data_IF_258501360904
#
_entry.id   IF_258501360904
#
_cell.length_a   1.000
_cell.length_b   1.000
_cell.length_c   1.000
_cell.angle_alpha   90.00
_cell.angle_beta   90.00
_cell.angle_gamma   90.00
#
_symmetry.space_group_name_H-M   'P 1'
#
loop_
_entity.id
_entity.type
_entity.pdbx_description
1 polymer ?
#
# COMPACT_ATOMS: atom_id res chain seq x y z
N UNK A 1 -15.15 4.54 -11.57
CA UNK A 1 -15.05 4.74 -9.78
C UNK A 1 -15.14 3.20 -9.46
N UNK A 2 -13.72 2.27 -9.83
CA UNK A 2 -13.32 0.68 -9.24
C UNK A 2 -11.86 1.51 -9.00
N UNK A 3 -11.69 1.88 -7.72
CA UNK A 3 -10.35 1.97 -7.26
C UNK A 3 -10.33 0.32 -6.06
N UNK A 4 -9.06 -0.31 -5.98
CA UNK A 4 -9.54 -2.15 -5.40
C UNK A 4 -10.08 -1.60 -3.91
N UNK A 5 -11.57 -2.38 -3.79
CA UNK A 5 -12.24 -2.31 -2.84
C UNK A 5 -11.97 -2.47 -0.82
N UNK A 6 -12.35 -1.86 -0.15
CA UNK A 6 -12.07 -1.82 1.07
C UNK A 6 -11.57 -2.84 1.27
N UNK A 7 -11.90 -4.31 1.54
CA UNK A 7 -11.87 -5.46 2.02
C UNK A 7 -10.28 -6.25 1.17
N UNK A 8 -10.68 -5.61 0.10
CA UNK A 8 -9.24 -5.82 -0.67
C UNK A 8 -7.93 -4.97 -0.26
N UNK A 9 -7.73 -4.31 0.12
CA UNK A 9 -7.12 -3.06 0.94
C UNK A 9 -6.45 -4.05 2.24
N UNK A 10 -7.57 -3.66 3.15
CA UNK A 10 -7.95 -4.75 4.66
C UNK A 10 -6.93 -6.01 4.38
N UNK A 11 -7.15 -6.94 3.00
CA UNK A 11 -6.29 -8.09 2.95
C UNK A 11 -5.11 -8.47 2.70
N UNK A 12 -4.32 -7.11 2.54
CA UNK A 12 -3.15 -6.72 1.66
C UNK A 12 -2.24 -6.59 2.78
N UNK A 13 -2.98 -5.70 4.11
CA UNK A 13 -2.01 -5.26 5.83
C UNK A 13 -2.06 -6.88 6.70
N UNK A 14 -2.35 -8.08 6.09
CA UNK A 14 -2.99 -9.07 6.61
C UNK A 14 -1.58 -10.16 5.78
N UNK A 15 -1.28 -10.27 4.30
CA UNK A 15 -0.14 -10.33 3.99
C UNK A 15 1.07 -9.88 4.10
N UNK A 16 2.52 -10.62 2.96
CA UNK A 16 3.60 -10.16 3.13
C UNK A 16 3.39 -8.79 2.72
N UNK A 17 4.09 -7.68 2.92
CA UNK A 17 3.95 -6.56 3.10
C UNK A 17 5.74 -5.49 2.98
N UNK A 18 5.39 -4.88 1.73
CA UNK A 18 6.95 -3.94 2.13
C UNK A 18 6.03 -2.93 2.41
N UNK A 19 6.30 -1.97 3.09
CA UNK A 19 6.09 -1.06 3.59
C UNK A 19 7.26 -0.05 3.72
N UNK A 20 7.04 1.88 2.80
CA UNK A 20 8.14 2.80 2.96
C UNK A 20 7.42 3.78 2.80
N UNK A 21 8.13 4.99 3.65
CA UNK A 21 7.79 6.37 4.17
C UNK A 21 7.47 7.10 2.15
N UNK A 22 6.07 7.47 2.59
CA UNK A 22 6.51 8.45 1.41
C UNK A 22 6.96 10.15 1.38
N UNK A 23 8.23 10.09 1.44
CA UNK A 23 8.48 11.02 1.39
C UNK A 23 8.73 12.38 -0.17
N UNK A 24 7.92 11.82 -0.89
CA UNK A 24 7.75 12.42 -2.17
C UNK A 24 7.54 14.38 -2.33
N UNK A 25 6.79 14.73 -1.10
CA UNK A 25 6.36 15.99 -1.04
C UNK A 25 6.15 16.20 0.55
N UNK A 26 6.05 17.34 1.01
CA UNK A 26 5.23 17.77 2.57
C UNK A 26 4.27 17.69 2.37
N UNK A 27 3.73 16.23 3.15
CA UNK A 27 2.10 16.41 3.21
C UNK A 27 1.55 17.15 4.47
N UNK A 28 2.73 17.76 5.34
CA UNK A 28 1.99 18.02 7.16
C UNK A 28 1.57 16.41 7.46
N UNK A 29 2.16 15.45 7.39
CA UNK A 29 1.46 14.35 8.04
C UNK A 29 2.45 13.08 7.51
N UNK A 30 2.87 12.04 8.44
CA UNK A 30 3.27 10.85 8.16
C UNK A 30 3.07 10.19 6.73
N UNK A 31 3.00 10.08 5.48
CA UNK A 31 2.52 9.15 4.81
C UNK A 31 3.41 8.11 4.44
N UNK A 32 3.01 6.73 4.51
CA UNK A 32 3.27 5.46 3.73
C UNK A 32 2.85 4.93 2.38
N UNK A 33 3.34 4.43 1.74
CA UNK A 33 2.82 3.42 0.93
C UNK A 33 3.23 1.88 1.23
N UNK A 34 2.24 1.21 1.29
CA UNK A 34 2.68 -0.53 1.22
C UNK A 34 2.12 -1.54 0.06
N UNK A 35 3.42 -1.62 -0.29
CA UNK A 35 2.93 -2.56 -1.79
C UNK A 35 2.66 -3.87 -0.78
N UNK A 36 1.63 -4.89 -1.65
CA UNK A 36 1.38 -6.35 -0.60
C UNK A 36 0.25 -7.14 -1.62
N UNK A 37 0.49 -8.30 -1.71
CA UNK A 37 -0.33 -9.16 -2.48
C UNK A 37 -1.50 -9.54 -1.71
N UNK A 38 -2.39 -9.35 -3.12
CA UNK A 38 -3.95 -9.99 -2.36
C UNK A 38 -4.05 -10.83 -3.60
N UNK A 39 -5.08 -11.97 -3.98
CA UNK A 39 -5.14 -13.11 -3.99
C UNK A 39 -4.31 -13.15 -5.52
N UNK A 40 -2.87 -12.93 -5.63
CA UNK A 40 -2.14 -13.33 -6.85
C UNK A 40 -1.65 -11.74 -7.26
N UNK A 41 -2.52 -10.53 -7.00
CA UNK A 41 -2.30 -9.16 -7.08
C UNK A 41 -1.47 -8.26 -6.66
N UNK A 42 -0.63 -7.98 -6.63
CA UNK A 42 0.15 -6.70 -6.22
C UNK A 42 -0.62 -5.66 -5.77
N UNK A 43 -0.95 -4.77 -4.79
CA UNK A 43 -1.70 -3.58 -4.82
C UNK A 43 -0.94 -2.79 -4.30
N UNK A 44 -1.17 -1.22 -4.35
CA UNK A 44 -0.48 -0.02 -3.78
C UNK A 44 -1.39 0.37 -3.07
N UNK A 45 -1.59 0.47 -1.55
CA UNK A 45 -1.72 1.54 -0.53
C UNK A 45 -1.02 2.65 0.01
N UNK A 46 -1.80 3.89 -0.14
CA UNK A 46 -1.04 5.00 0.81
C UNK A 46 -2.24 4.82 2.03
N UNK A 47 -1.07 4.88 2.98
CA UNK A 47 -1.88 5.24 4.28
C UNK A 47 -1.10 5.73 5.15
N UNK A 48 -1.92 6.83 6.30
CA UNK A 48 -1.13 7.44 7.34
C UNK A 48 -1.71 6.33 8.43
N UNK A 49 -0.99 6.84 9.79
CA UNK A 49 -1.30 6.31 11.02
C UNK A 49 -1.68 7.71 11.56
N UNK A 50 -2.76 7.46 12.53
CA UNK A 50 -3.12 8.44 13.31
C UNK A 50 -4.13 7.93 14.65
N UNK A 51 -3.42 8.30 16.03
CA UNK A 51 -4.37 7.78 16.89
C UNK A 51 -4.16 6.39 17.30
N UNK A 52 -2.88 5.06 16.88
CA UNK A 52 -3.07 4.03 16.52
C UNK A 52 -4.05 3.31 15.58
N UNK A 53 -4.79 4.25 14.80
CA UNK A 53 -5.34 3.77 13.48
C UNK A 53 -4.51 4.01 12.19
N UNK A 54 -5.17 3.10 11.04
CA UNK A 54 -4.57 3.22 9.80
C UNK A 54 -5.80 4.00 9.51
N UNK A 55 -5.42 5.24 8.48
CA UNK A 55 -6.44 5.72 7.57
C UNK A 55 -5.42 5.59 6.25
N UNK A 56 -6.14 4.83 5.44
CA UNK A 56 -6.36 4.51 4.18
C UNK A 56 -6.70 6.18 2.82
N UNK A 57 -5.52 6.61 2.25
CA UNK A 57 -5.84 7.80 1.70
C UNK A 57 -6.13 7.83 -0.17
N UNK A 58 -5.14 6.49 -0.47
CA UNK A 58 -5.37 5.70 -1.95
C UNK A 58 -5.13 4.57 -1.79
N UNK A 59 -6.23 3.48 -2.57
CA UNK A 59 -5.56 2.41 -3.04
C UNK A 59 -6.09 1.73 -4.31
N UNK A 60 -5.14 1.31 -5.28
CA UNK A 60 -5.02 0.97 -6.67
C UNK A 60 -4.40 -0.64 -6.60
N UNK A 61 -4.25 -1.37 -8.30
CA UNK A 61 -3.58 -2.16 -8.65
C UNK A 61 -1.74 -1.05 -8.53
N UNK A 62 -0.96 -1.84 -8.20
CA UNK A 62 0.01 -1.72 -8.46
C UNK A 62 0.64 -2.13 -9.97
N UNK A 63 1.66 -0.82 -10.45
CA UNK A 63 2.05 -0.59 -11.59
C UNK A 63 3.35 -2.22 -11.95
N UNK A 64 3.61 -2.01 -13.61
CA UNK A 64 4.88 -2.89 -13.88
C UNK A 64 6.51 -2.80 -12.46
N UNK A 65 6.58 -1.11 -12.52
CA UNK A 65 7.73 -0.97 -11.49
C UNK A 65 7.40 -1.27 -10.12
N UNK A 66 6.37 -1.31 -9.61
CA UNK A 66 5.93 -1.56 -7.91
C UNK A 66 5.67 -2.56 -8.16
N UNK A 67 5.24 -3.92 -8.74
CA UNK A 67 5.03 -5.49 -8.87
C UNK A 67 6.31 -5.86 -8.77
N UNK A 68 7.28 -5.26 -9.69
CA UNK A 68 9.39 -5.69 -9.88
C UNK A 68 9.59 -5.79 -8.25
N UNK A 69 9.53 -4.57 -7.58
CA UNK A 69 9.97 -3.82 -6.85
C UNK A 69 9.94 -4.27 -5.22
N UNK A 70 8.34 -4.99 -5.27
CA UNK A 70 7.47 -5.91 -4.06
C UNK A 70 8.23 -7.04 -4.39
N UNK A 71 8.29 -8.21 -5.29
CA UNK A 71 8.68 -9.16 -5.46
C UNK A 71 10.51 -9.01 -5.25
N UNK A 72 11.37 -7.98 -5.13
CA UNK A 72 13.01 -7.91 -5.57
C UNK A 72 12.87 -7.95 -4.03
N UNK A 73 11.87 -7.59 -2.78
CA UNK A 73 12.31 -7.09 -1.54
C UNK A 73 11.58 -8.12 -0.55
N UNK A 74 10.74 -9.18 -1.19
CA UNK A 74 10.46 -10.36 -0.36
C UNK A 74 10.63 -11.94 -0.92
N UNK A 75 11.84 -11.47 -1.41
CA UNK A 75 13.02 -12.86 -1.83
C UNK A 75 14.00 -12.68 -0.99
#
# INVERSE_FOLDING_TARGET
MHGLSFEAAQEAFAGNIVVKVDNRFDYGEVRKVLLGEVRGRVVFIVFTEREGNIRIISARKANRKEVRAYYEEID
#
